data_IF_142805153331
#
_entry.id   IF_142805153331
#
_cell.length_a   1.000
_cell.length_b   1.000
_cell.length_c   1.000
_cell.angle_alpha   90.00
_cell.angle_beta   90.00
_cell.angle_gamma   90.00
#
_symmetry.space_group_name_H-M   'P 1'
#
loop_
_entity.id
_entity.type
_entity.pdbx_description
1 polymer ?
#
# COMPACT_ATOMS: atom_id res chain seq x y z
N UNK A 1 -6.11 8.33 14.11
CA UNK A 1 -6.93 8.69 12.40
C UNK A 1 -7.01 10.01 13.03
N UNK A 2 -6.31 10.96 12.65
CA UNK A 2 -6.21 12.19 11.82
C UNK A 2 -6.05 12.13 10.33
N UNK A 3 -6.62 13.04 9.63
CA UNK A 3 -7.46 12.75 8.44
C UNK A 3 -7.09 14.36 7.56
N UNK A 4 -6.42 14.28 6.38
CA UNK A 4 -5.95 15.48 5.88
C UNK A 4 -6.95 15.30 4.44
N UNK A 5 -7.40 15.96 4.39
CA UNK A 5 -8.16 16.92 2.76
C UNK A 5 -7.53 18.01 2.20
N UNK A 6 -6.73 17.13 0.77
CA UNK A 6 -6.65 18.07 -0.42
C UNK A 6 -7.28 18.42 -1.60
N UNK A 7 -7.99 19.60 -1.74
CA UNK A 7 -8.59 19.60 -2.99
C UNK A 7 -8.21 21.37 -3.18
N UNK A 8 -8.09 21.69 -4.62
CA UNK A 8 -8.20 23.38 -5.04
C UNK A 8 -9.67 23.50 -5.28
N UNK A 9 -10.78 23.47 -4.93
CA UNK A 9 -11.81 24.28 -5.24
C UNK A 9 -12.45 23.79 -3.99
N UNK A 10 -13.08 25.27 -3.17
CA UNK A 10 -13.56 24.73 -1.80
C UNK A 10 -14.99 24.05 -2.21
N UNK A 11 -15.83 25.48 -2.82
CA UNK A 11 -17.11 25.00 -2.53
C UNK A 11 -17.54 23.46 -3.02
N UNK A 12 -17.58 23.07 -4.09
CA UNK A 12 -17.32 21.92 -4.45
C UNK A 12 -17.32 20.72 -3.36
N UNK A 13 -16.20 20.69 -2.50
CA UNK A 13 -15.51 19.75 -1.22
C UNK A 13 -15.93 20.10 -0.21
N UNK A 14 -16.94 21.19 -0.01
CA UNK A 14 -17.56 21.23 1.20
C UNK A 14 -18.80 20.65 2.12
N UNK A 15 -19.52 19.94 0.84
CA UNK A 15 -20.40 18.90 1.70
C UNK A 15 -19.69 17.75 2.12
N UNK A 16 -18.61 17.43 1.30
CA UNK A 16 -18.04 16.22 1.34
C UNK A 16 -16.79 16.25 3.01
N UNK A 17 -16.89 17.62 3.10
CA UNK A 17 -15.29 18.19 4.54
C UNK A 17 -16.83 18.34 5.48
N UNK A 18 -17.84 18.90 5.20
CA UNK A 18 -18.67 18.76 6.48
C UNK A 18 -18.86 17.32 6.84
N UNK A 19 -19.42 16.64 6.02
CA UNK A 19 -19.83 15.02 6.23
C UNK A 19 -18.77 14.20 6.67
N UNK A 20 -16.97 14.41 6.44
CA UNK A 20 -16.47 13.72 6.72
C UNK A 20 -16.14 14.32 8.58
N UNK A 21 -16.38 15.55 8.70
CA UNK A 21 -15.86 16.41 10.17
C UNK A 21 -17.02 15.85 11.31
N UNK A 22 -18.35 15.13 10.67
CA UNK A 22 -19.38 15.39 11.27
C UNK A 22 -18.89 13.59 11.59
N UNK A 23 -18.10 12.70 10.94
CA UNK A 23 -18.03 11.73 11.44
C UNK A 23 -16.82 11.23 12.04
N UNK A 24 -16.07 12.35 12.42
CA UNK A 24 -15.21 12.25 13.03
C UNK A 24 -14.69 12.96 14.10
N UNK A 25 -15.25 14.11 14.03
CA UNK A 25 -14.83 15.08 15.18
C UNK A 25 -14.18 16.13 14.56
N UNK A 26 -14.37 17.29 15.41
CA UNK A 26 -14.05 18.79 14.66
C UNK A 26 -12.53 18.81 14.57
N UNK A 27 -11.65 18.24 15.11
CA UNK A 27 -10.47 18.67 15.33
C UNK A 27 -9.43 17.64 14.60
N UNK A 28 -9.82 16.46 13.98
CA UNK A 28 -9.21 15.28 13.39
C UNK A 28 -9.38 15.13 12.19
N UNK A 29 -9.91 16.65 11.20
CA UNK A 29 -9.72 17.05 9.92
C UNK A 29 -9.19 18.60 9.91
N UNK A 30 -7.68 18.52 9.37
CA UNK A 30 -7.47 19.04 8.05
C UNK A 30 -7.83 19.32 7.02
N UNK A 31 -8.17 20.41 6.37
CA UNK A 31 -8.14 20.71 5.17
C UNK A 31 -6.95 21.67 4.17
N UNK A 32 -6.44 21.59 3.39
CA UNK A 32 -5.90 22.59 2.59
C UNK A 32 -6.49 22.57 1.25
N UNK A 33 -6.12 23.89 0.84
CA UNK A 33 -6.60 23.86 -0.50
C UNK A 33 -4.75 25.00 -1.11
N UNK A 34 -4.92 25.03 -2.67
CA UNK A 34 -3.72 25.52 -3.47
C UNK A 34 -3.79 24.63 -4.50
N UNK A 35 -3.26 25.76 -5.65
CA UNK A 35 -3.03 25.45 -6.94
C UNK A 35 -1.65 24.37 -6.99
N UNK A 36 -2.15 23.25 -8.12
CA UNK A 36 -0.81 22.60 -8.13
C UNK A 36 0.59 23.03 -8.42
N UNK A 37 0.76 24.58 -8.43
CA UNK A 37 2.08 24.77 -8.12
C UNK A 37 2.91 25.21 -6.83
N UNK A 38 1.76 25.36 -5.89
CA UNK A 38 1.78 25.48 -4.75
C UNK A 38 2.68 24.05 -3.66
N UNK A 39 1.98 22.90 -4.10
CA UNK A 39 2.43 21.91 -3.53
C UNK A 39 3.90 21.37 -4.41
N UNK A 40 4.21 21.91 -5.70
CA UNK A 40 5.56 21.52 -6.36
C UNK A 40 6.91 22.06 -5.15
N UNK A 41 6.63 23.90 -5.43
CA UNK A 41 7.41 24.08 -3.76
C UNK A 41 7.44 23.42 -2.54
N UNK A 42 6.34 23.07 -1.90
CA UNK A 42 6.15 22.61 -1.33
C UNK A 42 6.99 20.89 -1.06
N UNK A 43 7.35 20.44 -1.56
CA UNK A 43 7.75 18.66 -1.84
C UNK A 43 9.12 18.91 -1.76
N UNK A 44 9.92 20.09 -2.71
CA UNK A 44 11.23 20.29 -2.33
C UNK A 44 12.10 20.44 -1.32
N UNK A 45 11.15 21.06 -0.23
CA UNK A 45 12.24 21.28 1.18
C UNK A 45 11.48 20.24 2.24
N UNK A 46 11.19 18.99 1.95
CA UNK A 46 10.41 17.56 2.58
C UNK A 46 9.86 18.07 3.59
N UNK A 47 8.83 19.30 3.32
CA UNK A 47 7.91 19.74 4.21
C UNK A 47 6.89 20.81 3.76
N UNK A 48 5.83 19.68 3.12
CA UNK A 48 4.79 20.25 2.65
C UNK A 48 4.11 21.61 3.16
N UNK A 49 4.42 22.73 2.83
CA UNK A 49 3.72 23.91 3.30
C UNK A 49 2.13 24.12 2.34
N UNK A 50 1.21 24.40 2.85
CA UNK A 50 -0.18 24.59 2.20
C UNK A 50 -1.17 25.23 2.80
N UNK A 51 -1.84 26.20 2.63
CA UNK A 51 -2.81 27.16 2.77
C UNK A 51 -4.30 26.39 3.67
N UNK A 52 -4.31 26.79 4.36
CA UNK A 52 -5.56 26.01 5.13
C UNK A 52 -6.64 26.55 5.31
N UNK A 53 -7.61 25.78 4.66
CA UNK A 53 -8.98 26.60 4.28
C UNK A 53 -9.55 27.13 5.70
N UNK A 54 -10.03 28.34 5.77
CA UNK A 54 -10.75 28.91 7.56
C UNK A 54 -12.27 28.63 6.48
N UNK A 55 -13.08 27.70 7.46
CA UNK A 55 -14.10 27.05 6.30
C UNK A 55 -15.65 27.85 6.82
N UNK A 56 -14.88 28.89 8.06
CA UNK A 56 -15.90 30.00 8.36
C UNK A 56 -15.34 31.25 7.66
N UNK A 57 -14.55 31.46 6.99
CA UNK A 57 -14.18 32.91 6.55
C UNK A 57 -14.49 32.26 4.69
N UNK A 58 -14.58 31.15 4.57
CA UNK A 58 -14.23 30.87 3.04
C UNK A 58 -12.86 31.11 2.34
N UNK A 59 -12.10 32.16 3.31
CA UNK A 59 -10.97 32.12 2.70
C UNK A 59 -9.74 31.29 3.06
N UNK A 60 -8.24 30.95 2.70
CA UNK A 60 -7.54 30.16 2.94
C UNK A 60 -7.01 31.56 4.13
N UNK A 61 -6.40 30.30 4.72
CA UNK A 61 -4.73 31.16 5.74
C UNK A 61 -3.70 31.44 5.14
N UNK A 62 -2.93 32.24 5.78
CA UNK A 62 -1.01 31.57 5.26
C UNK A 62 -1.06 29.85 5.30
N UNK A 63 0.04 29.60 4.46
CA UNK A 63 0.76 28.46 4.20
C UNK A 63 1.06 28.21 5.70
N UNK A 64 0.69 26.95 6.08
CA UNK A 64 1.03 26.22 7.20
C UNK A 64 2.34 24.90 6.91
N UNK A 65 2.97 24.57 7.84
CA UNK A 65 3.71 23.81 7.56
C UNK A 65 3.63 22.65 8.20
N UNK A 66 3.58 21.32 7.21
CA UNK A 66 2.32 20.25 8.39
C UNK A 66 3.30 18.76 7.98
N UNK A 67 3.74 18.15 8.70
CA UNK A 67 4.11 17.08 8.62
C UNK A 67 3.46 16.17 8.10
N UNK A 68 3.21 14.85 7.37
CA UNK A 68 2.58 13.95 6.86
C UNK A 68 2.32 12.87 7.60
N UNK A 69 3.49 12.43 8.81
CA UNK A 69 3.02 12.15 9.76
C UNK A 69 2.21 12.13 10.46
N UNK A 70 1.77 13.28 11.19
CA UNK A 70 0.80 13.73 11.48
C UNK A 70 -0.71 12.80 11.52
N UNK A 71 -0.44 12.37 10.13
CA UNK A 71 -2.14 12.13 9.72
C UNK A 71 -2.04 10.79 9.09
N UNK A 72 -3.24 9.52 9.85
CA UNK A 72 -3.26 8.96 9.12
C UNK A 72 -4.10 8.01 8.03
N UNK A 73 -4.47 9.01 7.19
CA UNK A 73 -5.68 9.18 5.97
C UNK A 73 -5.93 10.45 5.44
N UNK A 74 -5.54 10.47 3.90
CA UNK A 74 -5.32 11.63 2.97
C UNK A 74 -6.99 11.19 2.17
N UNK A 75 -7.76 12.48 1.68
CA UNK A 75 -8.15 12.68 0.70
C UNK A 75 -7.35 13.00 -0.18
N UNK A 76 -7.84 12.76 -1.55
CA UNK A 76 -6.63 13.63 -2.54
C UNK A 76 -7.41 13.79 -3.75
N UNK A 77 -7.54 15.08 -4.43
CA UNK A 77 -8.58 15.29 -5.62
C UNK A 77 -7.59 16.70 -6.08
N UNK A 78 -7.65 16.03 -7.12
CA UNK A 78 -7.10 16.81 -7.84
C UNK A 78 -7.64 17.26 -9.79
N UNK A 79 -8.62 16.71 -9.66
CA UNK A 79 -9.48 16.54 -10.83
C UNK A 79 -10.31 17.68 -11.15
N UNK A 80 -10.45 18.81 -10.28
CA UNK A 80 -11.03 19.93 -10.42
C UNK A 80 -9.95 21.24 -10.58
N UNK A 81 -8.93 21.31 -10.32
CA UNK A 81 -7.99 22.36 -11.25
C UNK A 81 -8.09 22.38 -12.56
N UNK A 82 -8.26 23.50 -12.85
CA UNK A 82 -8.26 24.09 -14.44
C UNK A 82 -6.97 24.02 -14.93
N UNK A 83 -6.01 24.05 -14.40
CA UNK A 83 -4.40 23.02 -14.94
C UNK A 83 -4.02 22.57 -15.01
N UNK A 84 -5.23 21.05 -14.54
CA UNK A 84 -4.74 19.61 -14.27
C UNK A 84 -5.31 19.12 -15.11
N UNK A 85 -5.19 17.59 -15.72
CA UNK A 85 -5.53 16.83 -16.61
C UNK A 85 -7.12 16.78 -16.36
N UNK A 86 -7.67 16.27 -17.33
CA UNK A 86 -9.37 16.19 -16.74
C UNK A 86 -9.46 14.51 -16.65
N UNK A 87 -9.02 13.65 -16.52
CA UNK A 87 -8.58 12.36 -16.20
C UNK A 87 -7.36 12.88 -14.57
N UNK A 88 -7.36 12.13 -13.19
CA UNK A 88 -6.40 12.40 -12.41
C UNK A 88 -5.08 11.40 -13.06
N UNK A 89 -4.36 12.16 -13.44
CA UNK A 89 -2.84 11.33 -14.04
C UNK A 89 -2.04 10.89 -13.54
N UNK A 90 -1.41 10.48 -13.41
CA UNK A 90 -0.35 9.14 -12.60
C UNK A 90 0.93 9.10 -13.61
N UNK A 91 1.20 9.07 -14.57
CA UNK A 91 1.90 8.60 -15.62
C UNK A 91 3.24 9.49 -15.81
N UNK A 92 3.75 9.95 -14.57
CA UNK A 92 5.00 10.44 -14.44
C UNK A 92 5.09 12.04 -14.94
N UNK A 93 3.37 12.53 -15.24
CA UNK A 93 3.48 14.11 -15.79
C UNK A 93 2.24 15.08 -14.78
N UNK A 94 1.60 14.79 -14.09
CA UNK A 94 0.64 15.44 -13.35
C UNK A 94 1.14 15.14 -11.72
N UNK A 95 0.89 16.48 -11.01
CA UNK A 95 1.10 16.93 -10.08
C UNK A 95 0.53 16.27 -8.77
N UNK A 96 -0.53 15.39 -9.30
CA UNK A 96 -1.22 14.59 -8.06
C UNK A 96 -0.29 13.53 -7.19
N UNK A 97 0.87 13.07 -8.26
CA UNK A 97 1.53 11.52 -7.77
C UNK A 97 2.46 11.76 -7.05
N UNK A 98 3.48 12.43 -6.86
CA UNK A 98 4.68 12.87 -6.10
C UNK A 98 4.17 13.25 -4.51
N UNK A 99 3.00 13.81 -4.62
CA UNK A 99 1.98 14.12 -3.47
C UNK A 99 1.46 12.58 -2.81
N UNK A 100 1.09 11.61 -3.76
CA UNK A 100 0.59 10.74 -2.67
C UNK A 100 1.70 9.82 -2.83
N UNK A 101 2.52 9.40 -3.41
CA UNK A 101 3.84 8.31 -2.95
C UNK A 101 4.32 9.40 -1.62
N UNK A 102 4.61 10.67 -1.49
CA UNK A 102 5.12 11.08 -0.09
C UNK A 102 4.57 11.12 1.21
N UNK A 103 3.03 10.72 0.58
CA UNK A 103 2.07 10.46 1.93
C UNK A 103 1.70 9.24 2.14
N UNK A 104 2.29 8.47 1.03
CA UNK A 104 2.66 6.82 1.63
C UNK A 104 3.46 6.16 1.88
N UNK A 105 4.80 7.25 1.53
CA UNK A 105 6.06 7.06 2.27
C UNK A 105 6.12 7.67 3.69
N UNK A 106 4.92 8.41 4.08
CA UNK A 106 5.00 8.85 5.40
C UNK A 106 3.90 7.85 6.40
N UNK A 107 3.81 6.95 5.56
CA UNK A 107 2.08 5.56 6.38
C UNK A 107 0.93 6.20 6.31
N UNK A 108 1.07 7.29 5.59
CA UNK A 108 -0.68 7.81 5.32
C UNK A 108 -1.34 6.77 4.27
N UNK A 109 -2.50 6.53 4.47
CA UNK A 109 -3.31 6.26 3.80
C UNK A 109 -3.90 6.66 2.95
N UNK A 110 -3.86 6.75 1.18
CA UNK A 110 -4.81 7.57 0.83
C UNK A 110 -5.88 7.22 -0.45
N UNK A 111 -6.72 7.95 -0.17
CA UNK A 111 -7.77 8.21 -0.91
C UNK A 111 -7.81 9.10 -2.20
N UNK A 112 -7.77 8.44 -3.45
CA UNK A 112 -7.93 9.61 -4.65
C UNK A 112 -9.62 9.23 -4.95
N UNK A 113 -9.26 10.57 -5.15
CA UNK A 113 -10.96 11.10 -6.32
C UNK A 113 -10.89 12.05 -7.75
N UNK A 114 -11.09 11.18 -8.86
CA UNK A 114 -10.50 11.69 -9.46
C UNK A 114 -12.12 12.08 -10.44
N UNK A 115 -12.25 12.28 -11.46
CA UNK A 115 -13.71 12.77 -11.87
C UNK A 115 -15.05 11.94 -12.72
N UNK A 116 -13.89 10.54 -12.54
CA UNK A 116 -14.66 9.25 -13.50
C UNK A 116 -14.48 8.22 -12.51
N UNK A 117 -13.55 8.22 -11.33
CA UNK A 117 -13.08 7.26 -10.24
C UNK A 117 -12.06 5.96 -10.93
N UNK A 118 -11.90 6.11 -12.28
CA UNK A 118 -10.53 5.85 -12.73
C UNK A 118 -9.19 5.77 -12.17
N UNK A 119 -8.47 5.20 -11.84
CA UNK A 119 -6.94 4.84 -10.98
C UNK A 119 -6.26 4.84 -12.49
N UNK A 120 -5.22 5.97 -12.87
CA UNK A 120 -3.86 5.40 -13.12
C UNK A 120 -3.59 4.31 -12.80
N UNK A 121 -2.35 3.38 -13.32
CA UNK A 121 -1.74 1.79 -12.48
C UNK A 121 -0.81 2.79 -11.30
N UNK A 122 -0.20 3.71 -11.94
CA UNK A 122 0.83 4.55 -11.17
C UNK A 122 0.63 4.99 -9.85
N UNK A 123 -0.47 5.44 -9.70
CA UNK A 123 -1.40 5.72 -8.19
C UNK A 123 -1.93 4.44 -7.45
N UNK A 124 -2.40 3.18 -7.79
CA UNK A 124 -2.23 1.91 -7.16
C UNK A 124 -0.81 1.60 -6.73
N UNK A 125 -0.21 2.21 -7.49
CA UNK A 125 1.43 2.06 -7.03
C UNK A 125 2.11 2.92 -5.88
N UNK A 126 1.66 4.29 -6.55
CA UNK A 126 2.15 5.14 -5.53
C UNK A 126 1.73 5.83 -4.14
N UNK A 127 0.16 4.15 -3.94
CA UNK A 127 -0.68 3.82 -2.65
C UNK A 127 -1.79 5.15 -2.46
N UNK A 128 -2.46 5.10 -3.60
CA UNK A 128 -3.84 5.54 -3.59
C UNK A 128 -4.30 4.04 -3.33
N UNK A 129 -5.02 3.78 -1.99
CA UNK A 129 -5.53 2.26 -1.77
C UNK A 129 -6.88 2.35 -1.82
N UNK A 130 -7.25 3.23 -2.57
CA UNK A 130 -8.89 3.40 -3.34
C UNK A 130 -9.61 4.57 -4.15
N UNK A 131 -9.46 4.56 -5.20
CA UNK A 131 -9.99 5.28 -5.75
C UNK A 131 -12.08 5.96 -5.63
N UNK A 132 -12.43 6.91 -6.55
CA UNK A 132 -13.62 7.21 -6.40
C UNK A 132 -14.26 7.82 -7.71
N UNK A 133 -15.38 8.27 -8.19
CA UNK A 133 -15.80 9.31 -8.67
C UNK A 133 -16.11 10.47 -7.84
N UNK A 134 -15.78 11.51 -8.23
CA UNK A 134 -16.37 13.18 -7.46
C UNK A 134 -17.73 12.88 -7.08
N UNK A 135 -18.57 12.75 -8.32
CA UNK A 135 -20.32 12.59 -7.91
C UNK A 135 -20.49 11.94 -7.33
N UNK A 136 -19.79 10.59 -6.46
CA UNK A 136 -20.17 9.74 -5.89
C UNK A 136 -19.64 9.60 -4.32
N UNK A 137 -18.68 10.78 -4.12
CA UNK A 137 -17.83 10.83 -3.39
C UNK A 137 -18.68 10.74 -1.89
N UNK A 138 -19.69 11.34 -1.65
CA UNK A 138 -20.32 11.77 -0.63
C UNK A 138 -21.31 10.64 -0.34
N UNK A 139 -22.20 10.05 -1.58
CA UNK A 139 -22.82 8.61 -1.10
C UNK A 139 -21.74 7.65 -0.91
N UNK A 140 -20.68 7.34 -1.34
CA UNK A 140 -19.68 6.21 -0.72
C UNK A 140 -18.97 6.28 0.47
N UNK A 141 -19.15 8.03 1.05
CA UNK A 141 -18.39 8.73 1.97
C UNK A 141 -18.42 7.23 3.22
N UNK A 142 -19.67 6.69 3.75
CA UNK A 142 -19.62 6.48 4.91
C UNK A 142 -18.87 4.60 4.60
N UNK A 143 -19.29 4.08 3.30
CA UNK A 143 -18.32 2.41 3.33
C UNK A 143 -16.97 3.19 3.35
N UNK A 144 -16.30 3.68 2.14
CA UNK A 144 -15.35 4.67 2.32
C UNK A 144 -14.35 5.10 3.46
N UNK A 145 -15.19 5.60 4.35
CA UNK A 145 -14.67 6.04 6.21
C UNK A 145 -14.68 4.66 6.45
N UNK A 146 -15.44 3.59 7.28
CA UNK A 146 -15.14 2.01 7.00
C UNK A 146 -13.77 1.52 6.50
N UNK A 147 -14.17 1.11 5.51
CA UNK A 147 -13.08 0.70 4.78
C UNK A 147 -11.40 1.08 5.25
N UNK A 148 -11.42 2.78 5.07
CA UNK A 148 -10.40 3.50 5.25
C UNK A 148 -9.88 3.36 6.63
N UNK A 149 -10.78 3.30 7.53
CA UNK A 149 -10.71 2.99 9.25
C UNK A 149 -9.95 1.31 9.54
N UNK A 150 -10.25 0.54 8.29
CA UNK A 150 -9.31 -0.61 8.66
C UNK A 150 -8.26 -0.55 7.32
N UNK A 151 -8.18 -0.19 6.29
CA UNK A 151 -6.90 -0.17 5.99
C UNK A 151 -5.73 0.81 7.04
N UNK A 152 -5.81 2.11 7.68
CA UNK A 152 -5.48 2.45 8.56
C UNK A 152 -4.86 1.69 9.64
N UNK A 153 -6.24 1.08 10.77
CA UNK A 153 -5.61 -0.25 11.49
C UNK A 153 -4.93 -1.31 10.22
N UNK A 154 -4.47 -1.46 9.60
CA UNK A 154 -3.75 -2.93 8.78
C UNK A 154 -2.25 -1.96 8.38
N UNK A 155 -2.51 -0.76 8.32
CA UNK A 155 -1.37 -0.12 7.87
C UNK A 155 -0.23 0.88 8.41
N UNK A 156 -1.24 1.75 9.84
CA UNK A 156 -0.67 1.74 11.31
C UNK A 156 -0.28 0.66 12.25
N UNK A 157 0.40 0.18 11.47
CA UNK A 157 2.01 -0.71 12.28
C UNK A 157 2.54 0.97 12.14
N UNK A 158 3.64 1.48 13.74
CA UNK A 158 4.39 2.03 13.60
C UNK A 158 5.81 2.16 12.39
N UNK A 159 6.42 3.42 12.07
CA UNK A 159 7.69 3.15 11.20
C UNK A 159 8.60 2.05 12.11
N UNK A 160 8.38 0.72 11.68
CA UNK A 160 9.38 0.11 12.55
C UNK A 160 8.73 -1.13 13.62
N UNK A 161 7.40 -1.82 12.85
CA UNK A 161 6.66 -2.38 13.36
C UNK A 161 6.23 -3.67 12.62
N UNK A 162 6.95 -4.35 11.87
CA UNK A 162 7.18 -5.70 10.42
C UNK A 162 5.70 -6.20 10.80
N UNK A 163 5.17 -6.38 9.62
CA UNK A 163 3.89 -6.88 8.86
C UNK A 163 4.16 -8.15 8.58
N UNK A 164 2.91 -9.16 8.11
CA UNK A 164 3.40 -10.46 7.19
C UNK A 164 2.44 -10.68 6.95
N UNK A 165 2.65 -11.03 5.34
CA UNK A 165 1.70 -11.71 4.85
C UNK A 165 1.52 -13.15 4.54
N UNK A 166 0.66 -14.00 4.47
CA UNK A 166 0.07 -15.37 4.35
C UNK A 166 0.37 -15.92 2.99
N UNK A 167 1.32 -16.88 2.71
CA UNK A 167 1.09 -17.74 1.64
C UNK A 167 0.85 -18.82 1.70
N UNK A 168 0.64 -20.02 0.75
CA UNK A 168 0.47 -21.18 0.40
C UNK A 168 1.20 -21.87 -0.14
N UNK A 169 1.94 -23.06 -0.14
CA UNK A 169 3.21 -23.71 -0.53
C UNK A 169 2.60 -24.03 -1.87
N UNK A 170 3.04 -24.30 -3.49
CA UNK A 170 4.51 -23.99 -2.97
C UNK A 170 4.50 -22.34 -3.57
N UNK A 171 3.44 -21.34 -3.73
CA UNK A 171 4.29 -20.00 -3.62
C UNK A 171 4.36 -19.48 -3.09
N UNK A 172 5.01 -19.70 -1.69
CA UNK A 172 5.92 -19.53 -0.36
C UNK A 172 7.20 -19.68 -0.87
N UNK A 173 7.51 -20.62 -1.54
CA UNK A 173 8.73 -21.46 -1.71
C UNK A 173 9.08 -20.70 -2.97
N UNK A 174 8.14 -20.12 -4.34
CA UNK A 174 8.90 -19.81 -5.41
C UNK A 174 9.28 -18.44 -5.41
N UNK A 175 8.76 -17.73 -3.99
CA UNK A 175 9.25 -15.89 -3.81
C UNK A 175 11.04 -16.13 -3.31
N UNK A 176 11.50 -17.37 -2.36
CA UNK A 176 12.47 -17.04 -2.31
C UNK A 176 13.55 -18.33 -3.24
N UNK A 177 12.92 -19.27 -3.82
CA UNK A 177 13.44 -20.29 -4.48
C UNK A 177 13.66 -20.24 -6.51
N UNK A 178 12.59 -19.41 -6.23
CA UNK A 178 11.76 -19.48 -8.00
C UNK A 178 11.79 -18.23 -8.45
N UNK A 179 12.55 -17.45 -7.74
CA UNK A 179 12.09 -15.98 -8.04
C UNK A 179 10.80 -15.17 -8.63
N UNK A 180 9.75 -15.63 -7.47
CA UNK A 180 8.47 -15.09 -7.88
C UNK A 180 8.16 -13.50 -7.36
N UNK A 181 8.70 -12.69 -8.28
CA UNK A 181 8.49 -11.13 -8.27
C UNK A 181 6.96 -10.15 -8.18
N UNK A 182 5.94 -11.07 -8.40
CA UNK A 182 4.02 -10.61 -8.12
C UNK A 182 3.44 -11.79 -7.24
N UNK A 183 3.48 -11.31 -6.24
CA UNK A 183 2.13 -11.95 -5.74
C UNK A 183 0.35 -11.58 -6.18
N UNK A 184 -0.39 -12.58 -6.48
CA UNK A 184 -2.02 -12.31 -7.15
C UNK A 184 -2.89 -12.09 -6.10
N UNK A 185 -3.43 -11.39 -6.33
CA UNK A 185 -4.45 -11.02 -5.33
C UNK A 185 -5.96 -10.35 -5.53
N UNK A 186 -7.20 -10.43 -5.12
CA UNK A 186 -8.46 -9.77 -5.28
C UNK A 186 -8.43 -8.45 -4.66
N UNK A 187 -7.52 -7.70 -3.84
CA UNK A 187 -7.66 -6.48 -3.26
C UNK A 187 -6.17 -6.36 -3.15
N UNK A 188 -6.00 -4.62 -2.96
CA UNK A 188 -4.78 -3.95 -3.48
C UNK A 188 -3.92 -4.46 -2.03
N UNK A 189 -2.28 -4.26 -2.41
CA UNK A 189 -1.71 -3.99 -1.34
C UNK A 189 -1.57 -2.51 -0.47
N UNK A 190 -2.35 -2.33 0.70
CA UNK A 190 -2.41 -1.60 1.36
C UNK A 190 -1.01 -0.87 2.26
N UNK A 191 -0.01 -1.71 1.73
CA UNK A 191 1.70 -1.35 2.43
C UNK A 191 2.32 -1.40 1.44
N UNK A 192 3.43 -1.10 1.99
CA UNK A 192 5.10 -0.29 1.12
C UNK A 192 6.08 -0.88 1.94
N UNK A 193 7.34 -1.30 1.10
CA UNK A 193 8.63 -1.32 2.12
C UNK A 193 8.51 -3.31 2.69
N UNK A 194 9.35 -3.59 3.32
CA UNK A 194 9.86 -5.08 3.93
C UNK A 194 8.43 -5.34 4.65
N UNK A 195 8.24 -6.37 4.15
CA UNK A 195 7.15 -7.44 5.13
C UNK A 195 7.50 -9.17 5.15
N UNK A 196 7.27 -9.66 5.91
CA UNK A 196 7.60 -10.89 6.39
C UNK A 196 6.28 -11.57 5.28
N UNK A 197 7.22 -13.06 4.91
CA UNK A 197 6.72 -13.81 4.15
C UNK A 197 6.13 -14.77 5.46
N UNK A 198 4.72 -15.38 5.49
CA UNK A 198 4.63 -16.56 6.51
C UNK A 198 3.94 -17.73 5.56
N UNK A 199 4.25 -18.82 5.97
CA UNK A 199 3.82 -20.41 5.16
C UNK A 199 2.56 -20.82 5.83
N UNK A 200 1.20 -20.97 5.41
CA UNK A 200 0.00 -21.21 5.90
C UNK A 200 0.53 -22.86 6.73
N UNK A 201 0.06 -22.97 7.67
CA UNK A 201 -0.13 -24.66 8.37
C UNK A 201 -0.65 -25.69 7.21
N UNK A 202 -1.90 -25.14 7.30
CA UNK A 202 -2.70 -26.62 6.45
C UNK A 202 -2.80 -25.53 4.76
N UNK A 203 -3.85 -26.59 4.10
CA UNK A 203 -3.56 -25.90 2.80
C UNK A 203 -4.74 -27.22 1.98
N UNK A 204 -5.98 -26.96 1.18
CA UNK A 204 -6.25 -28.09 0.61
C UNK A 204 -5.74 -28.82 -0.26
N UNK A 205 -6.40 -30.10 -0.31
CA UNK A 205 -5.73 -31.12 -0.66
C UNK A 205 -5.65 -31.17 -2.01
N UNK A 206 -4.46 -31.76 -2.82
CA UNK A 206 -4.68 -31.19 -4.00
C UNK A 206 -3.83 -29.82 -4.85
N UNK A 207 -3.99 -29.02 -3.63
CA UNK A 207 -3.59 -27.33 -4.22
C UNK A 207 -2.08 -27.20 -4.24
N UNK A 208 -1.73 -28.01 -3.56
CA UNK A 208 0.24 -27.82 -3.68
C UNK A 208 0.58 -28.69 -5.19
N UNK A 209 0.10 -30.05 -5.84
CA UNK A 209 0.25 -30.24 -6.70
C UNK A 209 -0.02 -29.44 -8.12
N UNK A 210 -1.54 -29.20 -8.14
CA UNK A 210 -1.83 -28.03 -8.99
C UNK A 210 -0.91 -26.51 -8.87
N UNK A 211 -0.70 -26.26 -7.73
CA UNK A 211 0.42 -24.99 -7.87
C UNK A 211 2.07 -25.20 -8.31
N UNK A 212 2.07 -26.46 -7.85
CA UNK A 212 3.66 -27.12 -8.63
C UNK A 212 3.94 -26.90 -9.88
N UNK A 213 2.63 -27.56 -10.80
CA UNK A 213 2.33 -27.95 -11.87
C UNK A 213 2.79 -26.29 -12.50
N UNK A 214 2.04 -25.26 -12.00
CA UNK A 214 1.87 -23.79 -12.47
C UNK A 214 3.43 -23.24 -12.32
N UNK A 215 3.76 -23.57 -11.29
CA UNK A 215 5.64 -22.90 -10.99
C UNK A 215 6.48 -23.25 -11.89
N UNK A 216 6.34 -24.89 -12.06
CA UNK A 216 7.24 -25.06 -13.25
C UNK A 216 6.90 -25.00 -14.74
N UNK A 217 5.61 -24.72 -14.91
CA UNK A 217 5.45 -23.62 -16.63
C UNK A 217 5.54 -22.55 -16.33
N UNK A 218 5.79 -21.85 -15.31
CA UNK A 218 6.31 -20.50 -14.97
C UNK A 218 7.71 -20.53 -15.22
N UNK A 219 8.44 -21.13 -14.80
CA UNK A 219 9.78 -21.52 -14.51
C UNK A 219 10.42 -21.71 -15.69
N UNK A 220 10.02 -22.62 -16.55
CA UNK A 220 10.35 -23.06 -17.96
C UNK A 220 10.16 -22.06 -18.90
N UNK A 221 9.01 -20.44 -18.57
CA UNK A 221 9.03 -20.13 -19.60
C UNK A 221 10.09 -18.80 -18.98
N UNK A 222 10.49 -18.66 -17.83
CA UNK A 222 11.49 -17.55 -17.37
C UNK A 222 12.69 -18.46 -17.39
N UNK A 223 13.45 -19.52 -18.21
CA UNK A 223 14.61 -19.61 -18.09
C UNK A 223 15.32 -20.36 -17.40
N UNK A 224 14.13 -20.57 -16.00
CA UNK A 224 14.89 -20.98 -14.72
C UNK A 224 14.12 -22.58 -14.39
N UNK A 225 14.16 -22.98 -15.98
CA UNK A 225 13.46 -24.47 -15.81
C UNK A 225 14.63 -25.65 -14.95
N UNK A 226 16.05 -25.39 -14.32
CA UNK A 226 16.55 -26.09 -13.49
C UNK A 226 16.17 -25.97 -12.41
N UNK A 227 15.65 -25.16 -12.26
CA UNK A 227 15.16 -24.76 -10.91
C UNK A 227 13.93 -25.63 -9.92
N UNK A 228 14.07 -26.57 -9.09
CA UNK A 228 13.55 -27.31 -8.03
C UNK A 228 12.79 -27.27 -6.85
N UNK A 229 11.68 -26.79 -6.87
CA UNK A 229 10.66 -26.50 -5.41
C UNK A 229 10.93 -28.00 -4.71
N UNK A 230 11.14 -28.36 -3.78
CA UNK A 230 10.89 -29.28 -3.06
C UNK A 230 9.72 -29.68 -2.94
N UNK A 231 9.71 -30.70 -2.35
CA UNK A 231 8.34 -31.87 -2.23
C UNK A 231 7.68 -30.91 -0.95
N UNK A 232 6.28 -31.08 -0.82
CA UNK A 232 5.45 -30.62 0.87
C UNK A 232 6.01 -30.76 2.25
N UNK A 233 6.62 -32.12 2.04
CA UNK A 233 7.10 -32.78 2.87
C UNK A 233 8.37 -32.54 3.30
N UNK A 234 8.92 -31.62 3.02
CA UNK A 234 10.75 -30.84 2.76
C UNK A 234 10.13 -29.12 3.42
N UNK A 235 8.83 -28.99 2.89
CA UNK A 235 8.48 -27.23 2.91
C UNK A 235 8.35 -27.10 4.33
N UNK A 236 8.88 -25.82 4.89
CA UNK A 236 7.74 -25.30 6.21
C UNK A 236 6.46 -25.05 6.00
N UNK A 237 5.82 -25.26 7.14
CA UNK A 237 4.74 -24.71 7.46
C UNK A 237 4.09 -23.86 8.64
N UNK A 238 3.45 -23.13 8.60
CA UNK A 238 3.06 -22.48 10.05
C UNK A 238 4.41 -21.55 10.99
N UNK A 239 4.61 -21.24 10.03
CA UNK A 239 6.11 -20.33 10.39
C UNK A 239 6.65 -19.17 9.11
N UNK A 240 7.06 -18.25 9.53
CA UNK A 240 7.83 -17.07 8.80
C UNK A 240 9.08 -17.60 8.10
N UNK A 241 9.34 -17.56 7.07
CA UNK A 241 10.19 -18.02 6.46
C UNK A 241 11.31 -17.19 5.76
N UNK A 242 10.84 -16.07 5.60
CA UNK A 242 11.77 -14.76 4.86
C UNK A 242 11.41 -13.62 4.81
N UNK A 243 12.00 -12.89 4.23
CA UNK A 243 11.30 -10.99 4.24
C UNK A 243 11.31 -10.49 2.66
N UNK A 244 10.15 -9.59 2.37
CA UNK A 244 10.25 -9.36 0.80
C UNK A 244 10.17 -7.87 0.99
N UNK A 245 10.43 -6.46 -0.24
CA UNK A 245 10.09 -5.59 0.07
C UNK A 245 9.03 -5.61 -0.95
N UNK A 246 7.32 -4.87 -0.23
CA UNK A 246 6.44 -4.95 -1.33
C UNK A 246 6.76 -3.43 -1.95
N UNK A 247 7.36 -3.23 -3.40
CA UNK A 247 6.99 -1.94 -3.81
C UNK A 247 6.74 -1.74 -4.71
N UNK A 248 4.90 -2.49 -4.80
CA UNK A 248 4.09 -2.06 -5.91
C UNK A 248 3.00 -2.64 -5.73
N UNK A 249 1.93 -2.17 -6.34
CA UNK A 249 0.44 -2.70 -6.53
C UNK A 249 -0.31 -2.60 -7.75
N UNK A 250 0.15 -3.33 -9.04
CA UNK A 250 -0.47 -3.21 -10.24
C UNK A 250 -1.06 -4.02 -10.26
N UNK A 251 -2.45 -3.81 -11.23
CA UNK A 251 -3.31 -4.62 -12.28
C UNK A 251 -3.27 -5.26 -13.45
N UNK A 252 -1.88 -4.90 -13.97
CA UNK A 252 -0.85 -5.28 -15.16
C UNK A 252 0.49 -5.39 -14.97
N UNK A 253 0.55 -6.58 -15.95
CA UNK A 253 2.16 -6.90 -15.68
C UNK A 253 2.70 -7.72 -16.52
N UNK A 254 4.02 -7.55 -17.41
CA UNK A 254 4.40 -8.22 -18.09
C UNK A 254 5.49 -9.58 -17.42
N UNK A 255 5.54 -9.82 -16.16
CA UNK A 255 5.88 -10.36 -15.32
C UNK A 255 5.30 -11.94 -15.64
N UNK A 256 6.08 -13.17 -15.83
CA UNK A 256 5.03 -14.54 -15.95
C UNK A 256 4.52 -14.86 -15.01
N UNK A 257 4.79 -14.48 -13.52
CA UNK A 257 4.06 -14.41 -12.28
C UNK A 257 2.97 -13.79 -12.05
N UNK A 258 2.42 -13.34 -13.03
CA UNK A 258 0.93 -12.24 -13.09
C UNK A 258 0.01 -13.32 -13.40
N UNK A 259 -0.99 -13.40 -12.53
CA UNK A 259 -2.07 -14.04 -12.84
C UNK A 259 -3.11 -13.20 -13.14
N UNK A 260 -3.18 -11.64 -11.95
CA UNK A 260 -4.25 -10.62 -12.22
C UNK A 260 -5.04 -11.53 -10.65
N UNK A 261 -6.24 -10.58 -10.34
CA UNK A 261 -6.90 -9.59 -11.20
C UNK A 261 -5.69 -8.02 -10.44
N UNK A 262 -5.28 -8.21 -9.28
CA UNK A 262 -3.95 -6.82 -9.01
C UNK A 262 -2.98 -7.93 -8.58
N UNK A 263 -1.58 -7.61 -8.09
CA UNK A 263 -0.26 -8.23 -8.18
C UNK A 263 0.62 -7.45 -7.56
N UNK A 264 0.94 -8.04 -6.46
CA UNK A 264 2.10 -7.22 -5.68
C UNK A 264 3.10 -7.28 -6.07
N UNK A 265 4.03 -5.73 -6.30
CA UNK A 265 5.27 -6.71 -6.75
C UNK A 265 6.30 -6.86 -5.87
N UNK A 266 7.26 -7.84 -5.73
CA UNK A 266 8.29 -8.03 -5.03
C UNK A 266 9.70 -7.65 -4.70
N UNK A 267 10.29 -7.30 -3.86
CA UNK A 267 11.82 -7.00 -4.17
C UNK A 267 12.86 -7.67 -3.18
N UNK A 268 13.54 -7.56 -2.86
CA UNK A 268 15.06 -7.27 -1.77
C UNK A 268 14.40 -8.75 -0.90
N UNK A 269 14.29 -10.34 -2.06
CA UNK A 269 13.94 -11.46 -0.77
C UNK A 269 15.17 -11.85 0.08
N UNK A 270 14.82 -11.59 1.03
CA UNK A 270 15.91 -12.08 2.51
C UNK A 270 15.23 -13.33 3.41
N UNK A 271 15.54 -14.52 2.78
CA UNK A 271 15.18 -16.28 3.32
C UNK A 271 16.07 -15.87 4.70
N UNK A 272 15.54 -16.68 5.70
CA UNK A 272 15.46 -16.55 6.87
C UNK A 272 16.21 -18.00 7.39
N UNK A 273 17.67 -18.21 7.66
CA UNK A 273 18.17 -19.34 8.18
C UNK A 273 17.69 -20.46 8.59
N UNK A 274 16.58 -19.82 9.72
CA UNK A 274 15.53 -21.04 10.33
C UNK A 274 14.41 -20.80 10.22
N UNK A 275 13.17 -21.39 9.88
CA UNK A 275 11.83 -20.97 10.01
C UNK A 275 11.41 -20.41 11.20
N UNK A 276 10.81 -19.74 11.66
CA UNK A 276 9.95 -19.24 12.84
C UNK A 276 8.65 -19.36 13.11
N UNK A 277 8.52 -20.14 13.55
CA UNK A 277 7.14 -21.00 13.91
C UNK A 277 6.16 -19.17 14.59
N UNK A 278 4.71 -19.24 14.10
CA UNK A 278 4.08 -18.72 14.23
C UNK A 278 2.73 -18.73 13.92
N UNK A 279 1.23 -18.64 14.72
CA UNK A 279 0.40 -18.63 14.11
C UNK A 279 -0.30 -17.74 13.19
N UNK A 280 0.20 -17.41 11.71
CA UNK A 280 -0.43 -16.42 10.37
C UNK A 280 -2.06 -16.28 10.51
N UNK A 281 -2.24 -15.24 9.67
CA UNK A 281 -3.65 -14.92 9.78
C UNK A 281 -4.36 -14.36 8.20
N UNK A 282 -5.11 -14.08 8.17
CA UNK A 282 -5.24 -13.84 6.94
C UNK A 282 -5.07 -12.01 6.57
N UNK A 283 -5.04 -11.70 5.13
CA UNK A 283 -4.62 -10.47 4.61
C UNK A 283 -3.04 -10.35 5.38
N UNK A 284 -2.79 -8.97 5.35
CA UNK A 284 -1.84 -8.63 6.37
C UNK A 284 -1.79 -8.37 7.54
N UNK A 285 -1.12 -9.09 8.59
CA UNK A 285 -1.40 -8.91 9.68
C UNK A 285 -0.09 -8.63 10.69
N UNK A 286 0.32 -7.97 12.13
CA UNK A 286 1.34 -7.18 12.26
C UNK A 286 2.25 -8.68 13.50
N UNK A 287 3.20 -8.50 12.92
CA UNK A 287 4.49 -9.18 13.64
C UNK A 287 4.15 -9.09 15.14
N UNK A 288 4.14 -10.06 16.02
CA UNK A 288 4.32 -10.60 17.51
C UNK A 288 6.13 -9.57 17.58
N UNK A 289 6.07 -8.78 18.62
CA UNK A 289 7.49 -8.26 19.35
C UNK A 289 8.25 -9.30 19.17
N UNK A 290 8.38 -10.26 20.21
CA UNK A 290 9.66 -11.49 20.11
C UNK A 290 9.92 -12.34 19.07
N UNK A 291 8.92 -12.10 17.77
CA UNK A 291 8.98 -12.95 16.82
C UNK A 291 10.04 -11.73 15.83
N UNK A 292 9.60 -10.42 15.86
CA UNK A 292 10.49 -9.75 15.17
C UNK A 292 12.04 -9.60 15.71
N UNK A 293 12.30 -9.76 16.72
CA UNK A 293 13.25 -10.03 17.59
C UNK A 293 14.06 -11.32 17.02
N UNK A 294 13.58 -12.25 16.91
CA UNK A 294 14.11 -13.47 16.63
C UNK A 294 14.37 -13.11 15.00
N UNK A 295 13.72 -12.84 13.80
CA UNK A 295 14.26 -12.11 12.86
C UNK A 295 15.17 -11.13 12.82
N UNK A 296 14.91 -10.43 13.32
CA UNK A 296 16.30 -9.20 13.18
C UNK A 296 17.63 -9.74 13.43
N UNK A 297 17.43 -10.67 14.64
CA UNK A 297 18.67 -11.68 15.29
C UNK A 297 19.44 -12.38 14.08
N UNK A 298 18.18 -13.65 13.54
CA UNK A 298 18.96 -14.75 12.68
C UNK A 298 19.74 -13.64 11.00
N UNK A 299 19.22 -12.14 11.05
CA UNK A 299 19.12 -11.50 9.60
C UNK A 299 20.91 -11.14 10.24
N UNK A 300 21.20 -10.95 11.22
CA UNK A 300 22.24 -9.86 11.63
C UNK A 300 23.51 -11.21 11.65
N UNK A 301 22.92 -12.15 12.20
CA UNK A 301 23.18 -13.42 12.37
C UNK A 301 24.15 -14.08 10.88
N UNK A 302 23.44 -13.64 9.90
CA UNK A 302 23.37 -13.88 8.60
C UNK A 302 23.87 -12.70 7.65
N UNK A 303 24.41 -11.75 8.52
CA UNK A 303 24.82 -10.78 7.57
C UNK A 303 23.99 -9.95 6.58
N UNK A 304 22.71 -10.19 6.65
CA UNK A 304 21.66 -9.68 5.83
C UNK A 304 21.05 -8.23 6.18
N UNK A 305 20.65 -7.39 5.41
CA UNK A 305 20.21 -5.93 5.93
C UNK A 305 18.66 -6.04 6.84
N UNK A 306 18.93 -5.85 8.45
CA UNK A 306 17.83 -5.49 9.36
C UNK A 306 16.94 -4.12 9.09
N UNK A 307 17.10 -3.02 8.08
CA UNK A 307 16.43 -2.32 8.18
C UNK A 307 14.74 -2.82 8.08
N UNK A 308 13.99 -2.61 8.84
CA UNK A 308 12.43 -2.83 9.00
C UNK A 308 12.30 -2.11 10.22
#
# INVERSE_FOLDING_TARGET
>A
MNVLLIAPRRERFLPVFRTIKAKLGRDKLTWFSGAASDLKKSLADGKVSLNRVNVRAGTDSDAEQVSFADYDLAFVDQSLDPEAPTMLDFAGTARGTELVEALTRAGVVVIGISRDGACNDVLADAGAVMTLAHEDAEKRLTSMLYEARRMVRDNTANPGELVALTLRQPWAASVFIGGKDVENRVWPARVRGTIAIHVAKDQPRGSFDNGARLVRQVLKKTGYDRVVIPAQDKLPKGAIIGLVDIVDCVDSSSSAWFEGPLGFKLANPRVLPTPIPVSGKRRFWRVPKTIVTKIRRQLMEAGQPVSF
#
